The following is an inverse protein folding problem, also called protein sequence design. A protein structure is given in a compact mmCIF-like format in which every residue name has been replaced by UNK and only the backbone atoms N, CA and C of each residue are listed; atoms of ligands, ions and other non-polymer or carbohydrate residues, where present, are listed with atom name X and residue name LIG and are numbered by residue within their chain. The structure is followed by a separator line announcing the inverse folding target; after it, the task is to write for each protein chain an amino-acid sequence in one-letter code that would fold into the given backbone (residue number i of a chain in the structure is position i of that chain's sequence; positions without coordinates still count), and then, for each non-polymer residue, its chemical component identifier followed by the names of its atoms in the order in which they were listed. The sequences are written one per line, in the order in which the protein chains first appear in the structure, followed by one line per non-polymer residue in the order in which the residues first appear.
data_IF_598755094385
#
_entry.id   IF_598755094385
#
_cell.length_a   1.000
_cell.length_b   1.000
_cell.length_c   1.000
_cell.angle_alpha   90.00
_cell.angle_beta   90.00
_cell.angle_gamma   90.00
#
_symmetry.space_group_name_H-M   'P 1'
#
loop_
_entity.id
_entity.type
_entity.pdbx_description
1 polymer ?
#
# COMPACT_ATOMS: atom_id res chain seq x y z
N UNK A 1 -12.53 -53.89 -12.28
CA UNK A 1 -11.84 -51.86 -11.94
C UNK A 1 -12.91 -51.43 -11.35
N UNK A 2 -12.76 -51.11 -10.19
CA UNK A 2 -13.13 -50.28 -8.90
C UNK A 2 -13.90 -48.72 -9.49
N UNK A 3 -14.64 -48.75 -10.52
CA UNK A 3 -15.03 -47.24 -10.32
C UNK A 3 -14.63 -46.10 -9.45
N UNK A 4 -14.32 -45.14 -9.82
CA UNK A 4 -13.84 -43.78 -8.86
C UNK A 4 -15.48 -43.27 -7.73
N UNK A 5 -15.36 -43.79 -6.52
CA UNK A 5 -16.39 -43.56 -6.16
C UNK A 5 -17.05 -41.84 -6.09
N UNK A 6 -15.75 -40.76 -6.40
CA UNK A 6 -16.41 -39.78 -6.89
C UNK A 6 -17.60 -39.38 -8.23
N UNK A 7 -17.48 -40.47 -8.96
CA UNK A 7 -18.67 -40.79 -10.46
C UNK A 7 -19.66 -41.38 -9.82
N UNK A 8 -19.79 -41.83 -8.55
CA UNK A 8 -20.86 -42.37 -8.26
C UNK A 8 -21.81 -41.71 -7.32
N UNK A 9 -21.41 -40.35 -6.71
CA UNK A 9 -21.77 -39.05 -6.48
C UNK A 9 -22.31 -38.09 -7.07
N UNK A 10 -23.69 -36.94 -6.52
CA UNK A 10 -24.10 -36.24 -7.76
C UNK A 10 -23.46 -35.21 -8.00
N UNK A 11 -23.38 -34.26 -8.62
CA UNK A 11 -22.83 -33.50 -9.57
C UNK A 11 -23.03 -32.28 -8.54
N UNK A 12 -23.88 -32.04 -7.30
CA UNK A 12 -24.17 -31.06 -6.33
C UNK A 12 -22.87 -30.58 -5.07
N UNK A 13 -22.81 -32.71 -5.09
CA UNK A 13 -21.95 -33.20 -4.14
C UNK A 13 -20.69 -32.69 -4.12
N UNK A 14 -20.22 -32.92 -5.42
CA UNK A 14 -19.03 -32.88 -6.02
C UNK A 14 -18.46 -31.19 -6.54
N UNK A 15 -19.66 -30.48 -6.29
CA UNK A 15 -19.62 -29.13 -6.60
C UNK A 15 -19.40 -28.35 -5.13
N UNK A 16 -19.95 -28.93 -3.64
CA UNK A 16 -19.62 -28.61 -2.71
C UNK A 16 -18.01 -29.35 -1.93
N UNK A 17 -17.77 -30.37 -2.78
CA UNK A 17 -16.25 -30.83 -2.37
C UNK A 17 -15.37 -29.23 -3.40
N UNK A 18 -15.84 -28.63 -4.13
CA UNK A 18 -14.98 -28.03 -4.88
C UNK A 18 -15.03 -26.64 -4.19
N UNK A 19 -16.53 -26.27 -3.38
CA UNK A 19 -16.50 -25.16 -2.95
C UNK A 19 -15.48 -25.13 -1.41
N UNK A 20 -14.98 -25.82 -1.33
CA UNK A 20 -13.97 -26.02 -0.16
C UNK A 20 -12.75 -25.59 -0.58
N UNK A 21 -12.22 -25.38 -1.71
CA UNK A 21 -11.18 -25.29 -2.31
C UNK A 21 -10.29 -23.66 -1.81
N UNK A 22 -9.27 -23.30 -1.76
CA UNK A 22 -8.93 -22.38 -1.03
C UNK A 22 -8.15 -21.10 -2.29
N UNK A 23 -8.54 -21.49 -3.72
CA UNK A 23 -7.88 -20.69 -4.28
C UNK A 23 -8.72 -20.70 -5.79
N UNK A 24 -8.76 -20.10 -6.69
CA UNK A 24 -9.26 -20.21 -8.23
C UNK A 24 -7.76 -20.82 -8.92
N UNK A 25 -6.76 -20.84 -8.67
CA UNK A 25 -5.92 -21.80 -9.20
C UNK A 25 -6.11 -23.60 -8.77
N UNK A 26 -6.38 -23.60 -7.27
CA UNK A 26 -6.86 -25.11 -7.10
C UNK A 26 -8.17 -25.45 -7.92
N UNK A 27 -9.18 -24.79 -7.81
CA UNK A 27 -10.25 -24.67 -9.17
C UNK A 27 -9.75 -25.14 -10.57
N UNK A 28 -8.71 -24.21 -10.77
CA UNK A 28 -8.11 -24.79 -12.20
C UNK A 28 -7.70 -25.75 -12.28
N UNK A 29 -6.82 -26.48 -11.19
CA UNK A 29 -6.13 -27.58 -11.40
C UNK A 29 -7.27 -28.58 -11.42
N UNK A 30 -8.14 -28.65 -10.40
CA UNK A 30 -9.15 -29.83 -10.14
C UNK A 30 -10.12 -29.95 -11.27
N UNK A 31 -10.38 -29.19 -12.10
CA UNK A 31 -11.53 -29.35 -12.77
C UNK A 31 -10.36 -29.77 -14.12
N UNK A 32 -9.23 -29.52 -14.20
CA UNK A 32 -8.04 -30.31 -15.70
C UNK A 32 -8.03 -31.49 -15.07
N UNK A 33 -8.46 -31.86 -14.37
CA UNK A 33 -7.42 -33.23 -13.65
C UNK A 33 -8.75 -34.11 -14.44
N UNK A 34 -10.05 -34.09 -14.20
CA UNK A 34 -11.18 -34.91 -14.61
C UNK A 34 -12.15 -34.30 -14.95
N UNK A 35 -13.12 -35.12 -16.04
CA UNK A 35 -14.82 -34.14 -16.81
C UNK A 35 -15.47 -33.76 -15.53
N UNK A 36 -15.70 -35.04 -14.37
CA UNK A 36 -16.67 -35.11 -13.33
C UNK A 36 -16.62 -33.77 -12.59
N UNK A 37 -15.27 -33.08 -12.71
CA UNK A 37 -14.91 -31.66 -11.79
C UNK A 37 -15.47 -30.94 -12.54
N UNK A 38 -15.29 -31.05 -14.16
CA UNK A 38 -16.03 -29.96 -14.99
C UNK A 38 -17.44 -29.82 -14.99
N UNK A 39 -17.80 -30.51 -14.96
CA UNK A 39 -19.50 -30.86 -15.32
C UNK A 39 -20.01 -30.73 -14.06
N UNK A 40 -19.41 -30.56 -12.54
CA UNK A 40 -19.86 -30.32 -11.45
C UNK A 40 -19.91 -28.90 -11.34
N UNK A 41 -18.71 -28.20 -11.93
CA UNK A 41 -18.51 -26.82 -11.24
C UNK A 41 -19.21 -26.05 -12.58
N UNK A 42 -19.60 -26.23 -14.35
CA UNK A 42 -20.68 -26.00 -15.10
C UNK A 42 -21.65 -25.42 -14.59
N UNK A 43 -22.40 -26.29 -13.55
CA UNK A 43 -23.98 -26.38 -13.54
C UNK A 43 -24.00 -25.62 -12.08
N UNK A 44 -22.62 -25.48 -10.88
CA UNK A 44 -22.58 -24.86 -9.68
C UNK A 44 -21.56 -23.34 -9.67
N UNK A 45 -21.21 -22.79 -10.71
CA UNK A 45 -20.49 -21.89 -11.12
C UNK A 45 -20.35 -20.88 -9.99
N UNK A 46 -21.08 -20.34 -10.13
CA UNK A 46 -21.63 -19.16 -8.84
C UNK A 46 -21.31 -19.56 -7.45
N UNK A 47 -22.09 -20.67 -7.05
CA UNK A 47 -22.08 -21.22 -5.54
C UNK A 47 -20.44 -21.53 -5.13
N UNK A 48 -19.79 -22.76 -6.30
CA UNK A 48 -18.17 -22.77 -6.09
C UNK A 48 -17.48 -21.76 -6.11
N UNK A 49 -17.60 -20.17 -6.91
CA UNK A 49 -17.20 -19.62 -7.14
C UNK A 49 -16.82 -18.30 -5.21
N UNK A 50 -18.36 -18.18 -5.13
CA UNK A 50 -18.65 -17.58 -4.19
C UNK A 50 -18.17 -18.31 -2.82
N UNK A 51 -18.62 -19.50 -2.38
CA UNK A 51 -17.52 -19.93 -1.48
C UNK A 51 -15.82 -20.34 -1.31
N UNK A 52 -15.63 -20.13 -2.42
CA UNK A 52 -13.69 -19.91 -2.31
C UNK A 52 -13.67 -18.06 -2.25
N UNK A 53 -14.51 -17.17 -2.79
CA UNK A 53 -14.40 -15.94 -1.88
C UNK A 53 -14.78 -15.96 -0.44
N UNK A 54 -15.92 -16.45 0.03
CA UNK A 54 -15.84 -16.82 1.60
C UNK A 54 -14.84 -17.00 2.31
N UNK A 55 -14.37 -18.32 1.90
CA UNK A 55 -13.13 -19.37 2.35
C UNK A 55 -11.90 -18.05 2.72
N UNK A 56 -11.49 -17.66 1.57
CA UNK A 56 -10.68 -16.51 1.29
C UNK A 56 -10.73 -15.29 2.50
N UNK A 57 -12.02 -14.74 1.92
CA UNK A 57 -12.12 -13.11 3.27
C UNK A 57 -12.90 -13.43 3.39
N UNK A 58 -12.48 -13.26 5.16
CA UNK A 58 -13.34 -13.22 6.46
C UNK A 58 -14.21 -12.09 6.45
N UNK A 59 -15.62 -12.23 7.02
CA UNK A 59 -16.82 -11.41 6.79
C UNK A 59 -16.96 -10.30 7.41
N UNK A 60 -15.76 -10.56 8.01
CA UNK A 60 -15.37 -8.40 8.57
C UNK A 60 -14.54 -7.98 7.76
N UNK A 61 -13.83 -8.21 6.82
CA UNK A 61 -13.29 -7.68 5.49
C UNK A 61 -13.75 -7.60 4.28
N UNK A 62 -14.80 -8.47 3.69
CA UNK A 62 -15.39 -8.69 2.88
C UNK A 62 -15.96 -7.31 2.53
N UNK A 63 -17.09 -6.54 3.19
CA UNK A 63 -17.24 -5.20 2.84
C UNK A 63 -16.21 -4.40 2.24
N UNK A 64 -14.92 -4.38 2.78
CA UNK A 64 -13.96 -3.67 2.28
C UNK A 64 -13.39 -4.16 0.72
N UNK A 65 -13.46 -5.15 0.50
CA UNK A 65 -13.26 -5.64 -0.55
C UNK A 65 -13.96 -5.66 -1.81
N UNK A 66 -15.29 -5.53 -1.69
CA UNK A 66 -16.63 -5.30 -2.14
C UNK A 66 -16.53 -3.72 -2.44
N UNK A 67 -16.08 -3.19 -1.79
CA UNK A 67 -16.45 -1.42 -2.00
C UNK A 67 -15.03 -1.18 -2.91
N UNK A 68 -13.61 -1.86 -2.99
CA UNK A 68 -12.68 -1.57 -3.77
C UNK A 68 -13.06 -2.27 -5.42
N UNK A 69 -13.70 -3.27 -5.20
CA UNK A 69 -14.10 -3.93 -6.65
C UNK A 69 -14.89 -2.82 -7.15
N UNK A 70 -16.19 -1.89 -6.63
CA UNK A 70 -17.00 -1.14 -6.80
C UNK A 70 -16.02 0.29 -7.30
N UNK A 71 -15.14 0.91 -6.03
CA UNK A 71 -14.56 1.72 -6.81
C UNK A 71 -13.66 1.75 -7.69
N UNK A 72 -13.13 0.62 -8.15
CA UNK A 72 -12.28 0.34 -9.34
C UNK A 72 -13.11 0.50 -10.74
N UNK A 73 -14.43 0.56 -10.07
CA UNK A 73 -15.73 0.78 -11.60
C UNK A 73 -15.91 1.87 -12.00
N UNK A 74 -15.89 3.16 -10.93
CA UNK A 74 -15.97 4.21 -10.54
C UNK A 74 -15.29 5.26 -11.86
N UNK A 75 -16.58 6.08 -12.46
CA UNK A 75 -15.83 7.26 -13.27
C UNK A 75 -15.49 8.53 -12.65
N UNK A 76 -14.31 9.18 -12.76
CA UNK A 76 -13.76 10.38 -12.58
C UNK A 76 -14.68 11.52 -11.89
N UNK A 77 -16.30 11.21 -12.29
CA UNK A 77 -16.96 12.62 -11.83
C UNK A 77 -17.69 12.25 -11.10
N UNK A 78 -18.32 10.70 -10.72
CA UNK A 78 -19.46 10.19 -10.03
C UNK A 78 -19.21 10.59 -8.92
N UNK A 79 -19.43 11.63 -8.70
CA UNK A 79 -19.66 11.97 -7.30
C UNK A 79 -20.57 11.76 -6.08
N UNK A 80 -21.89 11.48 -6.57
CA UNK A 80 -23.01 10.41 -6.19
C UNK A 80 -22.68 9.19 -5.93
N UNK A 81 -21.60 8.76 -7.08
CA UNK A 81 -21.42 7.26 -6.99
C UNK A 81 -20.67 7.15 -5.78
N UNK A 82 -19.80 8.10 -5.57
CA UNK A 82 -18.56 8.27 -4.57
C UNK A 82 -19.30 8.01 -3.12
N UNK A 83 -20.41 9.15 -2.97
CA UNK A 83 -21.25 9.32 -1.66
C UNK A 83 -22.22 7.95 -1.52
N UNK A 84 -22.78 7.41 -2.78
CA UNK A 84 -23.55 6.22 -2.26
C UNK A 84 -22.78 4.94 -2.28
N UNK A 85 -21.33 4.78 -2.57
CA UNK A 85 -20.84 3.84 -2.14
C UNK A 85 -19.92 3.81 -0.53
N UNK A 86 -19.46 4.78 -0.26
CA UNK A 86 -19.55 5.61 1.35
C UNK A 86 -20.63 4.70 1.92
N UNK A 87 -21.98 5.39 1.76
CA UNK A 87 -23.06 4.86 1.96
C UNK A 87 -23.48 3.34 2.32
N UNK A 88 -22.96 2.63 1.19
CA UNK A 88 -22.93 1.18 1.27
C UNK A 88 -21.73 0.49 2.00
N UNK A 89 -21.03 1.37 2.39
CA UNK A 89 -19.83 1.11 3.15
C UNK A 89 -19.90 1.08 4.35
N UNK A 90 -20.62 1.99 5.22
CA UNK A 90 -21.29 1.92 6.43
C UNK A 90 -22.57 1.15 6.83
N UNK A 91 -22.93 0.47 5.76
CA UNK A 91 -23.90 -0.34 5.60
C UNK A 91 -23.69 -1.76 6.13
N UNK A 92 -23.00 -2.20 4.76
CA UNK A 92 -22.33 -3.32 4.54
C UNK A 92 -21.27 -3.87 5.73
N UNK A 93 -20.58 -2.82 6.18
CA UNK A 93 -19.85 -2.98 7.46
C UNK A 93 -20.79 -2.99 8.72
N UNK A 94 -21.47 -2.32 8.82
CA UNK A 94 -22.65 -2.26 10.22
C UNK A 94 -23.61 -3.95 9.90
N UNK A 95 -24.06 -4.43 8.48
CA UNK A 95 -24.91 -5.70 8.19
C UNK A 95 -24.02 -6.60 7.42
N UNK A 96 -23.12 -7.15 7.78
CA UNK A 96 -22.35 -8.55 6.88
C UNK A 96 -22.81 -9.27 6.07
N UNK A 97 -24.69 -9.65 6.63
CA UNK A 97 -25.27 -10.48 5.60
C UNK A 97 -25.24 -9.62 4.26
N UNK A 98 -25.40 -8.48 4.70
CA UNK A 98 -25.99 -7.56 3.06
C UNK A 98 -24.60 -7.83 2.06
N UNK A 99 -23.50 -7.77 2.58
CA UNK A 99 -22.46 -8.15 2.26
C UNK A 99 -21.66 -9.48 1.65
N UNK A 100 -22.38 -10.33 2.24
CA UNK A 100 -22.30 -11.48 1.12
C UNK A 100 -23.38 -11.90 0.36
N UNK A 101 -24.55 -10.98 0.63
CA UNK A 101 -25.49 -11.45 -0.57
C UNK A 101 -25.33 -10.19 -1.96
N UNK A 102 -24.29 -9.50 -1.85
CA UNK A 102 -23.59 -8.62 -2.69
C UNK A 102 -23.04 -9.23 -4.07
N UNK A 103 -22.25 -10.47 -2.94
CA UNK A 103 -21.30 -11.85 -3.46
C UNK A 103 -22.46 -12.69 -5.39
N UNK A 104 -23.72 -12.45 -4.80
CA UNK A 104 -24.98 -13.45 -4.92
C UNK A 104 -24.98 -13.47 -6.87
N UNK A 105 -24.46 -13.47 -7.75
CA UNK A 105 -24.60 -13.58 -9.38
C UNK A 105 -23.52 -12.50 -9.74
N UNK A 106 -22.17 -12.34 -9.27
CA UNK A 106 -21.20 -11.87 -9.35
C UNK A 106 -20.73 -12.83 -10.95
N UNK A 107 -20.40 -11.58 -11.74
CA UNK A 107 -19.39 -11.88 -13.04
C UNK A 107 -18.22 -12.79 -12.43
N UNK A 108 -17.55 -13.47 -13.14
CA UNK A 108 -16.61 -14.40 -13.25
C UNK A 108 -15.21 -13.14 -13.13
N UNK A 109 -15.00 -12.57 -13.72
CA UNK A 109 -14.27 -11.31 -13.85
C UNK A 109 -14.07 -10.82 -12.70
N UNK A 110 -15.18 -10.17 -11.87
CA UNK A 110 -15.24 -10.02 -10.80
C UNK A 110 -14.90 -10.61 -9.08
N UNK A 111 -15.15 -12.10 -9.46
CA UNK A 111 -14.39 -13.27 -8.27
C UNK A 111 -12.88 -13.09 -8.68
N UNK A 112 -12.77 -13.01 -9.97
CA UNK A 112 -11.07 -13.22 -10.27
C UNK A 112 -10.50 -11.91 -9.43
N UNK A 113 -11.55 -11.03 -9.58
CA UNK A 113 -10.25 -9.16 -9.06
C UNK A 113 -10.51 -9.46 -7.65
N UNK A 114 -11.91 -9.94 -7.17
CA UNK A 114 -11.88 -10.19 -5.49
C UNK A 114 -10.43 -11.06 -5.12
N UNK A 115 -10.22 -12.48 -5.33
CA UNK A 115 -9.67 -13.19 -5.37
C UNK A 115 -8.01 -12.78 -5.21
N UNK A 116 -7.41 -11.99 -6.71
CA UNK A 116 -6.29 -11.42 -6.88
C UNK A 116 -5.91 -10.34 -5.97
N UNK A 117 -6.74 -9.02 -5.49
CA UNK A 117 -6.35 -8.52 -4.77
C UNK A 117 -6.28 -9.28 -3.24
N UNK A 118 -6.94 -10.02 -3.13
CA UNK A 118 -7.53 -10.18 -1.64
C UNK A 118 -5.53 -10.96 -1.53
N UNK A 119 -5.33 -11.75 -2.41
CA UNK A 119 -4.18 -12.79 -2.34
C UNK A 119 -2.79 -11.48 -2.40
N UNK A 120 -2.92 -10.67 -2.85
CA UNK A 120 -1.81 -9.40 -3.21
C UNK A 120 -1.55 -8.44 -1.71
N UNK A 121 -3.16 -8.33 -0.80
CA UNK A 121 -3.18 -7.84 0.27
C UNK A 121 -2.59 -9.08 1.38
N UNK A 122 -2.76 -10.50 1.43
CA UNK A 122 -2.23 -11.25 2.28
C UNK A 122 -0.69 -11.23 1.69
N UNK A 123 -0.19 -11.32 0.98
CA UNK A 123 0.96 -11.53 0.55
C UNK A 123 2.17 -9.57 1.32
N UNK A 124 1.06 -8.93 1.03
CA UNK A 124 1.74 -7.32 1.86
C UNK A 124 1.98 -7.75 2.97
N UNK A 125 0.65 -7.90 3.63
CA UNK A 125 0.77 -7.70 5.39
C UNK A 125 1.76 -8.60 5.60
N UNK A 126 1.52 -9.78 5.31
CA UNK A 126 2.77 -10.48 5.91
C UNK A 126 4.47 -10.41 5.86
N UNK A 127 4.71 -9.39 4.42
CA UNK A 127 6.31 -9.04 4.19
C UNK A 127 6.10 -7.34 5.20
N UNK A 128 4.87 -6.79 5.15
CA UNK A 128 4.87 -6.05 6.18
C UNK A 128 5.16 -5.99 7.87
N UNK A 129 4.40 -7.12 8.06
CA UNK A 129 4.21 -7.76 9.32
C UNK A 129 5.80 -7.99 9.64
N UNK A 130 6.96 -9.36 8.74
CA UNK A 130 8.40 -9.43 9.00
C UNK A 130 9.25 -8.42 8.96
N UNK A 131 8.74 -7.15 8.42
CA UNK A 131 9.67 -6.01 8.64
C UNK A 131 9.45 -4.98 10.11
N UNK A 132 8.24 -5.13 10.10
CA UNK A 132 7.30 -4.03 11.05
C UNK A 132 8.01 -4.54 12.34
N UNK A 133 7.29 -5.70 12.92
CA UNK A 133 7.34 -6.46 14.51
C UNK A 133 8.84 -6.18 14.93
N UNK A 134 9.75 -6.86 14.46
CA UNK A 134 11.29 -6.82 15.00
C UNK A 134 11.39 -5.23 14.59
N UNK A 135 11.15 -4.35 14.11
CA UNK A 135 11.49 -2.65 14.52
C UNK A 135 10.73 -2.43 15.56
N UNK A 136 9.34 -2.66 15.41
CA UNK A 136 8.61 -2.03 16.70
C UNK A 136 9.19 -2.71 17.78
N UNK A 137 9.00 -4.09 18.40
CA UNK A 137 9.89 -4.40 19.49
C UNK A 137 10.98 -3.81 20.17
N UNK A 138 11.95 -3.95 18.84
CA UNK A 138 13.21 -3.17 19.41
C UNK A 138 13.07 -1.38 19.86
N UNK A 139 12.24 -0.80 19.14
CA UNK A 139 12.30 0.56 18.85
C UNK A 139 11.70 1.35 20.00
N UNK A 140 9.77 0.04 20.44
CA UNK A 140 9.49 0.45 21.74
C UNK A 140 9.59 -0.13 22.66
N UNK A 141 10.70 -1.08 22.59
CA UNK A 141 10.92 -2.54 23.99
C UNK A 141 9.46 -2.58 24.60
N UNK A 142 8.93 -3.37 23.96
CA UNK A 142 7.99 -4.06 24.04
C UNK A 142 7.63 -5.27 23.76
N UNK A 143 7.34 -6.37 24.06
CA UNK A 143 7.29 -7.49 23.81
C UNK A 143 6.07 -8.12 23.02
N UNK A 144 6.20 -8.63 22.15
CA UNK A 144 5.22 -8.81 20.97
C UNK A 144 5.33 -10.15 20.48
N UNK A 145 4.16 -11.28 20.19
CA UNK A 145 4.33 -12.81 20.08
C UNK A 145 4.84 -12.89 18.89
N UNK A 146 5.24 -12.02 17.94
CA UNK A 146 6.12 -12.44 16.73
C UNK A 146 4.87 -13.40 15.43
N UNK A 147 3.32 -13.32 15.91
CA UNK A 147 2.70 -14.16 14.86
C UNK A 147 1.55 -12.70 15.40
N UNK A 148 0.92 -12.41 13.87
CA UNK A 148 -0.41 -11.89 13.73
C UNK A 148 -1.82 -12.34 14.75
N UNK A 149 -2.44 -11.76 15.41
CA UNK A 149 -3.51 -12.25 16.03
C UNK A 149 -4.75 -11.58 15.10
N UNK A 150 -5.69 -12.02 15.07
CA UNK A 150 -7.05 -11.96 14.35
C UNK A 150 -7.03 -10.18 13.98
N UNK A 151 -7.06 -9.64 15.35
CA UNK A 151 -6.83 -8.10 15.17
C UNK A 151 -6.05 -7.40 14.13
N UNK A 152 -5.32 -7.85 14.28
CA UNK A 152 -3.62 -7.32 13.70
C UNK A 152 -4.23 -7.60 12.22
N UNK A 153 -4.19 -8.78 11.88
CA UNK A 153 -4.83 -9.25 10.44
C UNK A 153 -5.99 -8.39 10.17
N UNK A 154 -6.87 -7.74 10.88
CA UNK A 154 -8.11 -7.46 10.27
C UNK A 154 -7.54 -5.70 9.87
N UNK A 155 -6.77 -5.61 10.81
CA UNK A 155 -6.01 -3.54 11.04
C UNK A 155 -5.55 -4.07 9.31
N UNK A 156 -4.45 -4.64 9.55
CA UNK A 156 -3.56 -4.52 8.30
C UNK A 156 -4.69 -4.54 6.97
N UNK A 157 -5.32 -5.77 6.82
CA UNK A 157 -6.19 -6.30 5.34
C UNK A 157 -6.86 -5.10 5.27
N UNK A 158 -7.33 -4.24 6.44
CA UNK A 158 -8.62 -3.12 5.87
C UNK A 158 -7.82 -2.23 5.73
N UNK A 159 -6.58 -1.62 5.99
CA UNK A 159 -5.31 -0.33 5.71
C UNK A 159 -4.83 -0.43 4.35
N UNK A 160 -5.22 -1.80 3.80
CA UNK A 160 -4.30 -2.23 2.66
C UNK A 160 -5.42 -1.72 1.56
N UNK A 161 -6.33 -2.09 2.09
CA UNK A 161 -8.11 -2.10 0.75
C UNK A 161 -8.63 -0.84 1.34
N UNK A 162 -8.53 -0.07 2.47
CA UNK A 162 -8.96 1.25 2.33
C UNK A 162 -7.43 2.26 1.33
N UNK A 163 -6.28 1.90 1.32
CA UNK A 163 -5.18 2.49 0.67
C UNK A 163 -5.62 2.14 -0.78
N UNK A 164 -6.08 1.04 -2.01
CA UNK A 164 -6.62 1.22 -2.61
C UNK A 164 -7.95 1.93 -3.27
N UNK A 165 -8.52 1.70 -2.04
CA UNK A 165 -9.88 2.38 -2.26
C UNK A 165 -9.74 4.34 -2.61
N UNK A 166 -9.06 4.92 -1.62
CA UNK A 166 -8.60 6.09 -1.66
C UNK A 166 -7.71 6.44 -3.00
N UNK A 167 -7.10 5.59 -2.91
CA UNK A 167 -6.31 5.52 -4.60
C UNK A 167 -7.30 5.82 -6.06
N UNK A 168 -8.41 4.83 -5.93
CA UNK A 168 -9.25 4.65 -7.38
C UNK A 168 -10.07 5.89 -7.12
N UNK A 169 -10.50 6.51 -5.88
CA UNK A 169 -11.65 7.40 -5.70
C UNK A 169 -10.74 8.56 -5.78
N UNK A 170 -9.49 9.05 -5.53
CA UNK A 170 -8.55 10.55 -5.36
C UNK A 170 -7.41 10.22 -5.41
N UNK A 171 -6.99 9.53 -6.01
CA UNK A 171 -5.37 9.60 -6.75
C UNK A 171 -5.38 8.86 -8.81
N UNK A 172 -4.05 9.87 -9.20
CA UNK A 172 -4.06 9.10 -10.29
C UNK A 172 -4.65 9.07 -11.44
N UNK A 173 -5.12 10.28 -11.75
CA UNK A 173 -5.69 10.54 -13.72
C UNK A 173 -5.67 11.82 -13.84
N UNK A 174 -5.03 11.86 -15.51
CA UNK A 174 -5.20 13.59 -16.15
C UNK A 174 -6.36 13.57 -16.38
N UNK A 175 -6.67 14.71 -16.87
CA UNK A 175 -8.14 14.49 -17.81
C UNK A 175 -9.56 15.05 -17.99
N UNK A 176 -10.43 14.63 -16.34
CA UNK A 176 -10.63 15.19 -15.88
C UNK A 176 -11.08 16.84 -15.66
N UNK A 177 -12.12 17.42 -15.72
CA UNK A 177 -11.61 18.76 -15.23
C UNK A 177 -12.71 18.39 -13.94
N UNK A 178 -12.12 17.95 -13.25
CA UNK A 178 -12.09 17.65 -11.40
C UNK A 178 -12.33 19.01 -10.81
N UNK A 179 -13.46 19.83 -11.11
CA UNK A 179 -14.03 20.97 -10.36
C UNK A 179 -13.80 20.77 -8.36
N UNK A 180 -12.99 21.92 -7.62
CA UNK A 180 -13.11 21.93 -6.44
C UNK A 180 -13.80 20.74 -5.20
N UNK A 181 -14.87 20.20 -6.23
CA UNK A 181 -16.10 19.33 -5.51
C UNK A 181 -15.42 18.03 -5.33
N UNK A 182 -13.74 17.27 -5.90
CA UNK A 182 -13.02 16.26 -5.36
C UNK A 182 -12.67 16.35 -3.65
N UNK A 183 -12.95 17.58 -3.48
CA UNK A 183 -11.96 18.33 -2.08
C UNK A 183 -13.56 17.80 -0.82
N UNK A 184 -14.92 18.00 -1.22
CA UNK A 184 -15.86 17.59 -0.22
C UNK A 184 -16.21 16.21 -0.69
N UNK A 185 -16.06 15.77 -1.44
CA UNK A 185 -15.94 13.99 -1.20
C UNK A 185 -14.49 13.20 0.08
N UNK A 186 -13.23 13.90 -0.34
CA UNK A 186 -12.40 13.34 0.67
C UNK A 186 -12.65 13.31 2.60
N UNK A 187 -13.27 14.43 2.62
CA UNK A 187 -13.56 14.62 3.86
C UNK A 187 -14.67 13.55 4.65
N UNK A 188 -15.70 12.95 4.07
CA UNK A 188 -16.56 11.71 4.19
C UNK A 188 -15.93 10.56 4.42
N UNK A 189 -14.53 10.42 3.44
CA UNK A 189 -14.15 9.09 3.46
C UNK A 189 -13.45 9.13 4.64
N UNK A 190 -12.90 9.64 5.49
CA UNK A 190 -11.53 9.94 6.37
C UNK A 190 -12.62 10.29 7.67
N UNK A 191 -12.88 11.16 7.94
CA UNK A 191 -14.11 11.43 8.85
C UNK A 191 -14.52 10.28 9.46
N UNK A 192 -15.32 9.12 8.91
CA UNK A 192 -15.83 7.97 9.14
C UNK A 192 -15.14 6.98 10.46
N UNK A 193 -13.33 7.65 9.92
CA UNK A 193 -12.77 6.57 10.98
C UNK A 193 -11.86 7.23 11.77
N UNK A 194 -11.46 6.72 13.21
CA UNK A 194 -10.84 7.93 14.21
C UNK A 194 -9.24 8.01 13.40
N UNK A 195 -8.72 9.08 14.26
CA UNK A 195 -7.53 9.50 14.29
C UNK A 195 -6.33 8.33 13.52
N UNK A 196 -6.49 7.63 14.95
CA UNK A 196 -5.71 6.35 15.22
C UNK A 196 -5.83 5.31 14.24
N UNK A 197 -7.10 5.06 13.31
CA UNK A 197 -7.36 4.11 12.78
C UNK A 197 -6.82 4.78 10.78
N UNK A 198 -7.15 6.05 10.90
CA UNK A 198 -6.56 7.11 9.61
C UNK A 198 -4.70 6.50 9.79
N UNK A 199 -3.76 6.75 10.98
CA UNK A 199 -2.87 6.80 11.03
C UNK A 199 -2.26 5.13 10.70
N UNK A 200 -3.40 4.31 10.79
CA UNK A 200 -3.08 2.85 9.99
C UNK A 200 -2.83 2.74 8.24
N UNK A 201 -3.70 3.90 7.88
CA UNK A 201 -3.47 4.25 6.05
C UNK A 201 -2.14 4.80 6.29
N UNK A 202 -1.14 5.56 6.63
CA UNK A 202 -0.16 6.13 6.99
C UNK A 202 0.75 5.29 7.22
N UNK A 203 0.60 4.42 8.00
CA UNK A 203 1.49 3.51 8.12
C UNK A 203 1.73 2.02 6.81
N UNK A 204 0.36 2.27 6.40
CA UNK A 204 0.48 1.10 5.23
C UNK A 204 1.24 1.86 3.76
N UNK A 205 0.61 3.30 3.87
CA UNK A 205 0.90 4.10 2.83
C UNK A 205 3.09 4.30 2.57
N UNK A 206 3.53 4.25 3.90
CA UNK A 206 4.88 4.73 3.54
C UNK A 206 5.78 2.79 3.60
N UNK A 207 4.84 2.13 4.19
CA UNK A 207 5.71 0.95 3.64
C UNK A 207 5.52 0.29 1.94
N UNK A 208 4.16 0.80 1.88
CA UNK A 208 4.03 0.83 0.17
C UNK A 208 5.43 1.58 -0.39
N UNK A 209 5.53 2.74 -0.17
CA UNK A 209 6.31 3.62 -0.70
C UNK A 209 7.72 3.46 -0.59
N UNK A 210 8.01 2.64 0.44
CA UNK A 210 9.73 2.10 0.68
C UNK A 210 9.51 1.39 -0.55
N UNK A 211 8.65 0.51 -0.66
CA UNK A 211 8.68 -1.02 -1.32
C UNK A 211 9.17 -0.35 -3.26
N UNK A 212 7.95 0.63 -3.25
CA UNK A 212 8.11 0.96 -4.90
C UNK A 212 9.54 1.86 -5.09
N UNK A 213 9.64 2.45 -3.78
CA UNK A 213 11.43 3.62 -4.10
C UNK A 213 12.46 2.41 -3.96
N UNK A 214 12.59 1.22 -3.23
CA UNK A 214 13.59 0.45 -3.19
C UNK A 214 14.41 0.00 -4.53
N UNK A 215 12.87 -0.10 -5.25
CA UNK A 215 13.39 -0.92 -6.77
C UNK A 215 13.53 0.20 -7.86
N UNK A 216 12.71 1.51 -7.31
CA UNK A 216 12.79 2.38 -8.48
C UNK A 216 14.25 3.26 -8.20
N UNK A 217 14.52 3.29 -6.79
CA UNK A 217 16.37 3.71 -6.99
C UNK A 217 17.05 2.45 -7.45
N UNK A 218 17.12 1.44 -7.26
CA UNK A 218 18.13 0.32 -8.33
C UNK A 218 18.18 0.82 -9.36
N UNK A 219 16.96 1.35 -10.21
CA UNK A 219 16.67 1.09 -11.74
C UNK A 219 17.34 2.39 -12.68
N UNK A 220 16.92 3.32 -11.16
CA UNK A 220 17.60 5.01 -11.49
C UNK A 220 18.56 5.06 -11.60
N UNK A 221 19.51 3.99 -10.58
CA UNK A 221 21.01 4.35 -10.00
C UNK A 221 21.27 3.36 -11.32
N UNK A 222 21.35 2.23 -12.19
CA UNK A 222 22.04 1.69 -12.40
C UNK A 222 21.35 1.51 -13.93
N UNK A 223 19.98 1.27 -14.44
CA UNK A 223 19.72 1.10 -15.99
C UNK A 223 20.24 2.03 -17.01
N UNK A 224 20.90 1.63 -18.10
CA UNK A 224 21.18 2.41 -19.19
C UNK A 224 20.24 3.36 -19.55
N UNK A 225 18.88 3.37 -19.93
CA UNK A 225 18.35 3.82 -20.70
C UNK A 225 17.63 5.08 -20.13
N UNK A 226 17.51 4.66 -18.28
CA UNK A 226 17.10 5.78 -17.30
C UNK A 226 18.50 6.96 -17.20
N UNK A 227 19.91 6.55 -17.45
CA UNK A 227 20.79 7.68 -17.54
C UNK A 227 20.62 8.64 -18.45
N UNK A 228 20.09 8.44 -19.36
CA UNK A 228 19.96 9.66 -20.29
C UNK A 228 18.51 10.33 -19.98
N UNK A 229 17.43 10.25 -19.41
CA UNK A 229 16.83 10.89 -18.78
C UNK A 229 16.91 11.51 -17.35
N UNK A 230 16.53 12.99 -16.93
CA UNK A 230 16.42 13.47 -15.93
C UNK A 230 15.70 12.74 -14.52
N UNK A 231 15.96 11.60 -14.54
CA UNK A 231 15.12 11.37 -13.35
C UNK A 231 15.48 11.76 -12.52
N UNK A 232 15.08 12.45 -11.32
CA UNK A 232 15.30 13.07 -9.91
C UNK A 232 15.54 12.09 -9.31
N UNK A 233 15.91 10.94 -9.45
CA UNK A 233 15.72 10.21 -8.22
C UNK A 233 16.50 10.24 -6.62
N UNK A 234 17.36 11.58 -6.54
CA UNK A 234 17.57 11.81 -5.31
C UNK A 234 16.81 12.67 -4.30
N UNK A 235 15.77 12.62 -5.09
CA UNK A 235 14.37 13.77 -4.03
C UNK A 235 13.66 12.80 -3.39
N UNK A 236 13.09 13.36 -2.15
CA UNK A 236 12.27 13.13 -1.22
C UNK A 236 11.21 11.94 -2.12
N UNK A 237 10.64 10.91 -1.70
CA UNK A 237 10.02 9.74 -2.60
C UNK A 237 8.93 10.50 -2.77
N UNK A 238 7.97 11.42 -1.98
CA UNK A 238 6.58 12.19 -2.11
C UNK A 238 7.00 12.76 -2.99
N UNK A 239 8.17 13.25 -3.54
CA UNK A 239 8.18 14.11 -4.28
C UNK A 239 8.33 13.85 -5.81
N UNK A 240 8.39 12.78 -6.11
CA UNK A 240 8.57 11.43 -7.74
C UNK A 240 7.43 11.12 -7.77
N UNK A 241 7.43 11.98 -8.87
CA UNK A 241 6.32 11.79 -9.78
C UNK A 241 5.55 10.42 -10.50
N UNK A 242 6.97 9.63 -10.20
CA UNK A 242 7.07 8.16 -10.76
C UNK A 242 6.44 7.45 -9.89
N UNK A 243 7.45 7.87 -8.77
CA UNK A 243 6.91 6.59 -7.49
C UNK A 243 5.61 7.24 -7.22
N UNK A 244 4.99 8.20 -6.83
CA UNK A 244 3.24 8.41 -6.27
C UNK A 244 2.94 7.99 -7.65
N UNK A 245 3.26 7.69 -8.89
CA UNK A 245 2.40 6.91 -10.36
C UNK A 245 1.98 5.74 -9.65
N UNK A 246 3.55 4.88 -9.80
CA UNK A 246 3.19 3.61 -9.36
C UNK A 246 2.83 3.41 -8.43
N UNK A 247 2.81 4.06 -7.12
CA UNK A 247 1.66 3.74 -6.05
C UNK A 247 0.42 3.78 -6.36
N UNK A 248 -0.28 4.34 -7.28
CA UNK A 248 -1.72 4.18 -7.89
C UNK A 248 -2.56 2.72 -8.41
N UNK A 249 -0.68 2.13 -9.19
CA UNK A 249 -1.32 1.16 -10.04
C UNK A 249 -2.12 0.02 -9.18
N UNK A 250 -2.88 -0.32 -8.61
CA UNK A 250 -3.41 -1.75 -7.83
C UNK A 250 -2.59 -2.13 -6.98
N UNK A 251 -2.94 -2.91 -5.35
CA UNK A 251 -2.20 -3.98 -4.54
C UNK A 251 -1.54 -5.20 -5.42
N UNK A 252 -2.37 -5.69 -6.05
CA UNK A 252 -1.65 -6.66 -7.26
C UNK A 252 -0.02 -6.46 -7.66
N UNK A 253 -0.26 -5.41 -8.10
CA UNK A 253 1.09 -4.58 -9.18
C UNK A 253 2.25 -4.15 -7.64
N UNK A 254 1.84 -3.65 -6.58
CA UNK A 254 2.83 -3.39 -5.89
C UNK A 254 2.95 -4.68 -5.06
N UNK A 255 2.42 -6.00 -5.18
CA UNK A 255 2.91 -7.00 -4.52
C UNK A 255 3.60 -7.47 -5.67
N UNK A 256 3.72 -7.17 -6.74
CA UNK A 256 4.83 -7.49 -7.81
C UNK A 256 5.32 -6.91 -7.57
N UNK A 257 5.96 -5.86 -7.49
CA UNK A 257 6.66 -4.64 -7.22
C UNK A 257 7.87 -5.33 -6.09
N UNK A 258 6.83 -5.33 -4.81
CA UNK A 258 7.86 -6.49 -3.65
C UNK A 258 8.45 -7.50 -3.85
N UNK A 259 7.39 -8.56 -4.89
CA UNK A 259 8.47 -9.92 -5.04
C UNK A 259 9.63 -9.79 -5.58
N UNK A 260 9.69 -8.51 -6.99
CA UNK A 260 10.89 -8.91 -7.83
C UNK A 260 11.62 -8.62 -7.05
N UNK A 261 12.94 -9.51 -7.47
CA UNK A 261 14.30 -9.45 -6.60
C UNK A 261 15.06 -9.31 -7.54
N UNK A 262 14.76 -9.18 -8.98
CA UNK A 262 15.99 -9.03 -9.86
C UNK A 262 15.89 -7.68 -10.52
N UNK A 263 16.83 -7.09 -11.35
CA UNK A 263 16.98 -5.84 -12.03
C UNK A 263 15.95 -6.21 -13.41
N UNK A 264 16.15 -7.62 -14.23
CA UNK A 264 15.02 -7.60 -14.98
C UNK A 264 13.48 -7.93 -14.37
N UNK A 265 13.13 -8.17 -14.02
CA UNK A 265 11.77 -8.24 -12.94
C UNK A 265 11.44 -7.01 -13.14
N UNK A 266 12.15 -5.83 -12.26
CA UNK A 266 11.93 -4.52 -11.70
C UNK A 266 11.83 -3.61 -13.19
N UNK A 267 12.66 -3.43 -14.22
CA UNK A 267 12.47 -3.05 -15.35
C UNK A 267 10.98 -3.13 -15.80
N UNK A 268 10.83 -4.86 -15.89
CA UNK A 268 9.43 -5.58 -16.66
C UNK A 268 8.23 -4.48 -16.23
N UNK A 269 8.35 -4.37 -14.67
CA UNK A 269 7.61 -3.64 -13.54
C UNK A 269 7.20 -1.73 -13.74
N UNK A 270 8.41 -1.46 -14.20
CA UNK A 270 8.48 0.41 -13.55
C UNK A 270 9.36 0.81 -14.49
N UNK A 271 8.27 0.32 -16.10
CA UNK A 271 8.92 0.68 -17.19
C UNK A 271 8.89 2.13 -17.32
N UNK A 272 10.29 3.15 -18.53
CA UNK A 272 10.04 4.09 -17.92
C UNK A 272 9.12 5.02 -18.76
N UNK A 273 8.67 4.76 -19.45
CA UNK A 273 8.18 5.24 -20.42
C UNK A 273 6.08 5.33 -20.13
N UNK A 274 6.28 4.32 -19.30
CA UNK A 274 4.47 3.46 -19.14
C UNK A 274 4.34 4.38 -17.53
N UNK A 275 4.36 5.63 -17.70
CA UNK A 275 4.03 6.43 -15.91
C UNK A 275 2.73 7.21 -16.41
N UNK A 276 2.26 7.84 -15.42
CA UNK A 276 1.49 8.93 -15.85
C UNK A 276 1.65 9.91 -14.87
N UNK A 277 2.00 11.54 -14.89
CA UNK A 277 2.18 12.69 -14.54
C UNK A 277 0.91 12.89 -13.58
N UNK A 278 1.27 12.76 -12.16
CA UNK A 278 0.29 12.87 -11.53
C UNK A 278 0.35 14.39 -10.65
N UNK A 279 -0.77 15.47 -10.96
CA UNK A 279 -0.94 16.17 -10.38
C UNK A 279 -0.73 16.54 -8.55
N UNK A 280 0.24 17.02 -8.13
CA UNK A 280 0.21 17.13 -6.48
C UNK A 280 -0.68 16.65 -6.16
N UNK A 281 -1.72 17.64 -6.13
CA UNK A 281 -2.92 17.31 -5.26
C UNK A 281 -3.83 15.73 -5.59
N UNK A 282 -3.70 14.96 -6.28
CA UNK A 282 -4.15 13.54 -6.21
C UNK A 282 -2.94 12.59 -6.09
N UNK A 283 -1.93 12.77 -5.80
CA UNK A 283 -0.96 12.11 -5.19
C UNK A 283 -1.20 11.38 -3.88
N UNK A 284 -0.87 10.28 -3.92
CA UNK A 284 -1.13 9.15 -2.54
C UNK A 284 -0.31 9.89 -1.83
N UNK A 285 0.71 10.27 -1.46
CA UNK A 285 1.28 11.65 -0.11
C UNK A 285 -0.21 12.39 0.10
N UNK A 286 -0.33 13.43 -0.66
CA UNK A 286 -1.50 14.44 -0.74
C UNK A 286 -2.60 14.07 0.04
N UNK A 287 -3.26 12.75 -0.41
CA UNK A 287 -4.05 12.17 -0.02
C UNK A 287 -4.13 11.59 1.23
N UNK A 288 -2.92 10.87 1.68
CA UNK A 288 -2.93 10.27 3.03
C UNK A 288 -2.34 11.55 4.05
N UNK A 289 -2.12 12.23 3.60
CA UNK A 289 -1.63 13.75 4.34
C UNK A 289 -2.92 14.30 4.90
N UNK A 290 -3.90 14.47 4.31
CA UNK A 290 -5.36 14.84 4.65
C UNK A 290 -6.42 13.87 5.15
N UNK A 291 -5.50 12.76 5.41
CA UNK A 291 -6.33 11.45 6.16
C UNK A 291 -6.41 12.20 7.57
N UNK A 292 -5.73 13.06 8.07
CA UNK A 292 -5.22 13.50 9.47
C UNK A 292 -5.74 14.86 9.55
N UNK A 293 -6.58 15.21 10.63
CA UNK A 293 -7.79 16.28 10.56
C UNK A 293 -6.60 17.18 10.68
N UNK A 294 -7.47 18.51 10.14
CA UNK A 294 -6.89 19.58 10.17
C UNK A 294 -6.71 20.46 9.64
N UNK A 295 -7.09 20.55 8.12
CA UNK A 295 -6.13 21.61 7.49
C UNK A 295 -7.05 22.21 6.51
N UNK A 296 -8.66 21.80 6.54
CA UNK A 296 -9.35 22.99 5.89
C UNK A 296 -10.39 23.53 6.77
N UNK A 297 -12.00 23.72 6.31
CA UNK A 297 -12.61 24.85 6.76
C UNK A 297 -14.24 23.66 7.15
N UNK A 298 -13.94 22.50 6.60
CA UNK A 298 -14.47 21.17 7.02
C UNK A 298 -14.05 20.53 8.56
N UNK A 299 -12.30 20.51 8.72
CA UNK A 299 -12.41 19.85 9.80
C UNK A 299 -12.63 21.10 11.10
N UNK A 300 -12.43 21.99 10.78
CA UNK A 300 -12.94 23.09 11.91
C UNK A 300 -14.44 23.33 12.02
N UNK A 301 -15.36 22.84 11.18
CA UNK A 301 -16.66 22.99 11.40
C UNK A 301 -17.00 21.94 12.16
N UNK A 302 -16.60 20.50 11.63
CA UNK A 302 -16.45 19.09 12.82
C UNK A 302 -15.52 19.75 13.99
N UNK A 303 -14.39 20.05 14.46
CA UNK A 303 -14.04 19.97 15.79
C UNK A 303 -14.72 21.23 16.50
N UNK A 304 -15.16 22.26 16.02
CA UNK A 304 -16.39 23.13 16.44
C UNK A 304 -17.33 22.59 17.03
N UNK A 305 -18.16 21.90 16.28
CA UNK A 305 -19.02 21.23 16.19
C UNK A 305 -19.21 19.79 17.70
N UNK A 306 -17.65 19.47 17.84
CA UNK A 306 -17.92 17.96 18.75
C UNK A 306 -16.87 19.03 20.00
N UNK A 307 -17.07 20.62 19.82
CA UNK A 307 -16.67 21.09 21.04
C UNK A 307 -15.17 20.76 21.51
N UNK A 308 -14.02 20.93 20.48
CA UNK A 308 -12.52 20.71 20.65
C UNK A 308 -12.12 21.60 20.15
N UNK A 309 -11.38 22.32 21.11
CA UNK A 309 -10.38 23.55 20.44
C UNK A 309 -8.84 22.64 19.62
N UNK A 310 -8.99 23.48 18.56
CA UNK A 310 -7.84 22.37 17.36
C UNK A 310 -6.43 22.66 18.08
N UNK A 311 -6.40 24.13 18.90
CA UNK A 311 -5.34 24.65 19.47
C UNK A 311 -4.55 23.80 21.01
N UNK A 312 -5.91 23.17 21.51
CA UNK A 312 -5.12 22.27 22.86
C UNK A 312 -4.54 21.40 22.59
N UNK A 313 -3.70 20.54 22.93
CA UNK A 313 -2.63 19.61 23.22
C UNK A 313 -3.55 18.33 23.41
N UNK A 314 -3.66 17.09 22.74
CA UNK A 314 -4.22 16.16 22.85
C UNK A 314 -4.17 15.22 24.19
N UNK A 315 -3.26 16.07 25.17
CA UNK A 315 -3.17 15.49 26.23
C UNK A 315 -4.00 16.50 27.55
N UNK A 316 -4.48 17.83 26.98
CA UNK A 316 -5.78 18.45 27.40
C UNK A 316 -7.15 17.86 27.19
N UNK A 317 -7.77 17.77 25.52
CA UNK A 317 -8.76 17.09 24.96
C UNK A 317 -8.71 15.65 25.67
N UNK A 318 -8.15 15.17 26.02
CA UNK A 318 -8.06 13.45 26.53
C UNK A 318 -8.53 14.21 28.02
N UNK A 319 -7.78 14.68 28.39
CA UNK A 319 -8.11 14.83 30.59
C UNK A 319 -9.48 15.59 30.48
N UNK A 320 -10.19 15.90 29.82
CA UNK A 320 -11.77 16.88 29.14
C UNK A 320 -12.44 15.48 29.24
N UNK A 321 -12.03 14.22 28.43
CA UNK A 321 -12.81 13.11 28.39
C UNK A 321 -13.28 13.29 26.23
N UNK A 322 -12.87 14.26 26.11
CA UNK A 322 -13.42 15.06 24.82
C UNK A 322 -12.93 13.83 23.30
N UNK A 323 -11.82 13.16 23.60
CA UNK A 323 -11.30 12.45 22.24
C UNK A 323 -11.56 11.37 22.30
N UNK A 324 -13.15 10.43 22.98
CA UNK A 324 -13.91 9.67 22.30
C UNK A 324 -15.12 10.26 21.78
N UNK A 325 -15.08 11.73 21.55
CA UNK A 325 -15.91 11.94 20.03
C UNK A 325 -15.37 11.90 18.96
N UNK A 326 -14.06 11.80 18.78
CA UNK A 326 -13.39 11.70 18.11
C UNK A 326 -13.23 10.13 17.41
N UNK A 327 -14.08 9.34 17.94
CA UNK A 327 -14.18 7.72 17.54
C UNK A 327 -15.60 7.93 16.12
N UNK A 328 -14.67 6.74 15.01
CA UNK A 328 -15.29 6.95 14.07
C UNK A 328 -16.21 5.76 13.88
N UNK A 329 -17.44 5.55 13.13
CA UNK A 329 -18.17 4.51 13.05
C UNK A 329 -17.87 3.12 12.62
N UNK A 330 -16.63 3.66 11.73
CA UNK A 330 -16.06 2.54 11.10
C UNK A 330 -14.83 2.12 11.34
N UNK A 331 -14.39 2.24 12.63
CA UNK A 331 -13.32 1.60 13.37
C UNK A 331 -13.59 -0.13 13.38
N UNK A 332 -14.51 -0.36 13.51
CA UNK A 332 -15.11 -1.76 14.21
C UNK A 332 -14.98 -2.07 15.65
N UNK A 333 -15.45 -3.15 15.88
CA UNK A 333 -15.29 -2.87 17.56
C UNK A 333 -14.26 -3.22 18.46
N UNK A 334 -12.73 -3.18 17.55
CA UNK A 334 -11.42 -3.65 18.27
C UNK A 334 -10.62 -2.61 18.18
N UNK A 335 -10.81 -1.40 17.48
CA UNK A 335 -10.32 -0.23 17.36
C UNK A 335 -10.76 1.32 18.58
N UNK A 336 -11.77 0.74 19.42
CA UNK A 336 -12.27 1.66 20.05
C UNK A 336 -11.09 2.59 20.78
N UNK A 337 -11.02 3.46 21.89
CA UNK A 337 -10.57 4.48 22.86
C UNK A 337 -9.85 3.37 23.98
N UNK A 338 -10.67 2.15 24.36
CA UNK A 338 -9.76 1.49 24.89
C UNK A 338 -8.93 0.41 24.32
N UNK A 339 -8.43 0.60 22.49
CA UNK A 339 -7.63 -0.33 21.88
C UNK A 339 -6.58 0.01 22.51
N UNK A 340 -5.53 -0.74 22.03
CA UNK A 340 -4.27 -0.34 22.10
C UNK A 340 -3.76 0.29 20.84
N UNK A 341 -3.76 0.37 19.67
CA UNK A 341 -3.69 1.94 18.66
C UNK A 341 -3.60 2.69 19.38
N UNK A 342 -4.90 3.13 19.70
CA UNK A 342 -5.82 4.55 20.69
C UNK A 342 -4.59 4.75 21.36
N UNK A 343 -4.25 3.72 22.20
CA UNK A 343 -3.08 4.57 23.55
C UNK A 343 -1.83 4.52 23.04
N UNK A 344 -1.41 3.90 22.13
CA UNK A 344 -0.03 3.91 21.44
C UNK A 344 -0.32 5.19 20.49
N UNK A 345 -1.04 5.30 19.85
CA UNK A 345 -1.26 6.65 18.79
C UNK A 345 -1.65 8.12 20.08
N UNK A 346 -1.81 8.17 21.14
CA UNK A 346 -1.84 9.44 22.02
C UNK A 346 -0.75 9.25 22.79
N UNK A 347 0.19 8.54 22.92
CA UNK A 347 1.11 8.33 23.73
C UNK A 347 2.24 9.43 22.88
N UNK A 348 2.13 8.56 21.63
CA UNK A 348 3.11 9.57 20.35
C UNK A 348 2.59 10.73 20.03
N UNK A 349 1.44 11.19 20.16
CA UNK A 349 1.16 12.13 20.14
C UNK A 349 0.76 13.36 21.02
N UNK A 350 1.49 13.24 22.53
CA UNK A 350 0.32 13.58 24.16
C UNK A 350 0.82 14.66 23.94
N UNK A 351 1.81 15.64 23.27
CA UNK A 351 1.85 17.09 22.70
C UNK A 351 1.65 17.59 21.42
N UNK A 352 0.64 17.14 21.16
CA UNK A 352 0.87 17.37 19.92
C UNK A 352 -0.83 17.57 19.90
N UNK A 353 -0.63 18.96 18.85
CA UNK A 353 -2.50 19.52 18.51
C UNK A 353 -2.75 18.52 17.21
N UNK A 354 -4.11 18.42 17.30
CA UNK A 354 -4.87 17.78 16.27
C UNK A 354 -4.42 18.27 15.28
N UNK A 355 -4.60 19.68 14.72
CA UNK A 355 -4.60 20.61 13.60
C UNK A 355 -2.64 20.20 13.22
N UNK A 356 -2.01 19.60 14.47
CA UNK A 356 -0.24 19.44 14.01
C UNK A 356 -0.23 17.82 13.57
N UNK A 357 -1.66 17.13 13.64
CA UNK A 357 -1.24 16.22 13.11
C UNK A 357 -0.96 15.61 11.79
N UNK A 358 0.53 15.53 10.93
CA UNK A 358 0.99 15.57 9.52
C UNK A 358 1.54 14.61 9.31
N UNK A 359 1.48 14.22 8.06
CA UNK A 359 2.97 13.32 7.27
C UNK A 359 3.46 13.56 7.05
N UNK A 360 4.41 14.21 8.37
CA UNK A 360 5.70 14.71 8.61
C UNK A 360 7.19 13.68 8.42
N UNK A 361 8.43 14.02 7.93
CA UNK A 361 9.47 12.89 7.98
C UNK A 361 9.99 12.86 9.18
N UNK A 362 9.45 13.80 10.20
CA UNK A 362 9.60 13.21 11.89
C UNK A 362 8.90 12.08 12.14
N UNK A 363 8.06 11.65 11.52
CA UNK A 363 7.11 10.54 11.38
C UNK A 363 7.37 9.26 11.38
N UNK A 364 8.00 9.55 10.16
CA UNK A 364 8.81 8.08 9.36
C UNK A 364 9.30 7.08 10.52
N UNK A 365 9.94 7.21 11.50
CA UNK A 365 10.37 6.29 13.04
C UNK A 365 9.45 5.67 13.23
N UNK A 366 8.07 6.01 13.34
CA UNK A 366 6.61 5.45 13.59
C UNK A 366 6.01 4.90 12.72
N UNK A 367 6.04 5.09 12.17
CA UNK A 367 5.40 4.06 10.58
C UNK A 367 5.89 3.14 10.20
N UNK A 368 7.52 2.96 10.27
CA UNK A 368 8.48 2.02 9.94
C UNK A 368 8.29 1.12 10.54
N UNK A 369 7.74 1.26 11.94
CA UNK A 369 7.17 0.47 12.95
C UNK A 369 5.70 -0.46 12.79
N UNK A 370 5.50 0.53 11.96
CA UNK A 370 3.49 0.29 12.05
C UNK A 370 2.94 0.19 13.36
N UNK A 371 3.21 1.59 13.74
CA UNK A 371 3.40 1.23 15.56
C UNK A 371 1.25 1.24 16.03
N UNK A 372 0.53 2.00 15.02
CA UNK A 372 -0.86 1.51 15.65
C UNK A 372 -1.53 0.34 15.02
N UNK A 373 -0.63 -0.71 14.46
CA UNK A 373 -1.02 -2.30 14.00
C UNK A 373 -0.77 -3.26 15.14
N UNK A 374 -0.41 -3.01 16.08
CA UNK A 374 -0.03 -3.71 17.15
C UNK A 374 -1.12 -4.01 18.05
N UNK A 375 -1.21 -5.38 18.83
CA UNK A 375 -1.66 -5.62 19.84
C UNK A 375 -0.45 -5.68 20.70
N UNK A 376 -0.27 -5.20 21.98
CA UNK A 376 1.05 -5.46 22.98
C UNK A 376 -0.18 -5.39 24.37
N UNK A 377 0.45 -6.09 25.17
CA UNK A 377 0.21 -6.02 26.69
C UNK A 377 -0.26 -5.01 27.26
N UNK A 378 -0.60 -4.29 28.75
CA UNK A 378 -1.01 -3.22 29.18
C UNK A 378 0.54 -3.02 29.49
N UNK A 379 0.68 -1.64 28.67
CA UNK A 379 2.08 -0.92 29.04
C UNK A 379 1.48 0.37 29.93
N UNK A 380 2.11 1.11 30.94
CA UNK A 380 2.06 2.39 31.15
C UNK A 380 2.17 3.27 30.32
N UNK A 381 1.56 4.02 30.39
CA UNK A 381 1.31 5.39 29.08
C UNK A 381 2.52 6.29 29.40
N UNK A 382 2.82 6.46 30.46
CA UNK A 382 4.54 7.14 30.61
C UNK A 382 5.27 6.62 30.14
N UNK A 383 6.00 5.24 30.32
CA UNK A 383 6.46 4.86 29.33
C UNK A 383 6.61 4.82 28.02
N UNK A 384 5.36 4.88 27.51
CA UNK A 384 5.58 4.99 25.66
C UNK A 384 5.77 6.53 25.85
N UNK A 385 5.08 7.37 26.33
CA UNK A 385 5.40 9.05 26.38
C UNK A 385 7.30 9.28 26.52
N UNK A 386 8.11 8.71 27.36
CA UNK A 386 8.86 8.86 27.51
C UNK A 386 10.33 8.55 26.19
N UNK A 387 9.16 7.41 25.41
CA UNK A 387 10.22 6.79 24.03
C UNK A 387 9.68 7.78 22.83
N UNK A 388 8.85 8.77 22.68
CA UNK A 388 8.51 9.39 21.51
C UNK A 388 9.57 9.96 20.88
N UNK A 389 10.04 10.91 21.73
CA UNK A 389 11.17 11.27 21.31
C UNK A 389 12.57 10.59 20.29
N UNK A 390 12.76 9.23 20.87
CA UNK A 390 13.59 8.67 20.93
C UNK A 390 13.56 8.17 19.43
N UNK A 391 12.01 7.39 19.26
CA UNK A 391 11.85 6.95 18.26
C UNK A 391 11.53 7.82 17.10
N UNK A 392 11.36 8.85 17.19
CA UNK A 392 11.15 9.95 16.08
C UNK A 392 12.72 10.35 15.85
N UNK A 393 13.69 10.33 16.60
CA UNK A 393 14.78 10.34 16.10
C UNK A 393 15.98 9.45 15.91
N UNK A 394 14.87 8.27 15.62
CA UNK A 394 15.59 6.80 15.10
C UNK A 394 15.87 7.13 13.49
N UNK A 395 17.18 6.77 13.17
CA UNK A 395 17.10 6.97 11.68
C UNK A 395 16.19 5.68 11.23
N UNK A 396 15.56 6.34 9.93
CA UNK A 396 14.98 5.46 9.07
C UNK A 396 16.11 4.20 8.43
N UNK A 397 15.37 2.24 8.68
CA UNK A 397 15.62 2.02 8.21
C UNK A 397 16.01 1.47 7.26
N UNK A 398 15.02 1.98 6.32
CA UNK A 398 15.39 1.76 4.66
C UNK A 398 16.49 2.99 4.35
N UNK A 399 17.42 2.68 4.28
CA UNK A 399 18.43 3.24 3.56
C UNK A 399 17.99 3.88 1.68
N UNK A 400 17.91 4.84 1.74
CA UNK A 400 17.84 5.11 0.14
C UNK A 400 19.13 4.88 -0.52
N UNK A 401 19.08 4.27 -1.72
CA UNK A 401 19.89 3.95 -2.35
C UNK A 401 21.54 5.16 -2.72
N UNK A 402 20.60 6.12 -3.07
CA UNK A 402 21.43 7.49 -3.56
C UNK A 402 21.82 8.19 -2.35
N UNK A 403 21.40 8.03 -1.05
CA UNK A 403 22.32 8.50 0.32
C UNK A 403 23.77 7.71 0.31
N UNK A 404 23.90 6.72 -0.34
CA UNK A 404 25.04 5.86 -0.39
C UNK A 404 26.15 6.62 -1.64
N UNK A 405 25.53 7.90 -2.10
CA UNK A 405 26.25 8.07 -3.59
C UNK A 405 26.52 9.63 -3.44
N UNK A 406 28.27 9.53 -3.37
CA UNK A 406 28.46 11.06 -3.74
C UNK A 406 27.98 11.53 -4.69
N UNK A 407 27.99 12.88 -5.00
CA UNK A 407 27.18 13.90 -6.12
C UNK A 407 28.33 13.46 -7.32
N UNK A 408 29.53 13.16 -7.11
CA UNK A 408 30.37 13.19 -8.24
C UNK A 408 30.32 11.71 -8.45
N UNK A 409 29.75 10.59 -7.48
CA UNK A 409 29.59 9.06 -7.95
C UNK A 409 27.93 9.16 -9.13
N UNK A 410 27.43 9.98 -8.79
CA UNK A 410 25.75 10.22 -10.04
C UNK A 410 26.19 10.87 -10.56
N UNK A 411 26.89 12.01 -11.23
CA UNK A 411 27.47 12.41 -12.39
C UNK A 411 28.29 11.72 -12.74
N UNK A 412 28.60 10.84 -12.59
CA UNK A 412 30.24 10.15 -12.95
C UNK A 412 29.05 8.68 -13.98
N UNK A 413 28.20 8.01 -12.98
CA UNK A 413 27.21 6.80 -13.88
C UNK A 413 26.22 7.50 -14.04
N UNK A 414 25.61 8.85 -14.32
CA UNK A 414 24.69 9.38 -15.19
C UNK A 414 25.45 9.57 -16.61
N UNK A 415 26.41 10.13 -16.47
CA UNK A 415 27.16 10.39 -17.67
C UNK A 415 27.60 9.13 -18.88
N UNK A 416 27.76 8.18 -17.84
CA UNK A 416 28.46 6.85 -18.54
C UNK A 416 27.16 6.35 -19.03
N UNK A 417 26.25 5.89 -18.27
CA UNK A 417 24.76 5.55 -18.76
C UNK A 417 24.58 6.31 -19.86
N UNK A 418 24.04 7.37 -19.69
CA UNK A 418 23.97 8.49 -21.11
C UNK A 418 24.83 8.03 -22.56
N UNK A 419 26.34 7.97 -21.99
CA UNK A 419 27.71 7.36 -22.90
C UNK A 419 27.37 6.21 -23.43
N UNK A 420 26.79 4.79 -23.46
CA UNK A 420 26.32 3.72 -23.26
C UNK A 420 25.21 3.85 -24.57
N UNK A 421 24.08 4.58 -23.60
CA UNK A 421 23.09 4.62 -24.22
C UNK A 421 22.73 5.26 -25.38
N UNK A 422 23.58 6.47 -26.15
CA UNK A 422 23.84 7.07 -27.47
C UNK A 422 24.65 6.35 -28.17
N UNK A 423 25.75 5.11 -27.54
CA UNK A 423 25.87 4.52 -28.65
C UNK A 423 25.30 2.89 -28.94
N UNK A 424 24.33 3.30 -28.43
CA UNK A 424 23.28 1.75 -28.97
C UNK A 424 22.77 1.19 -27.91
N UNK A 425 23.86 1.30 -26.21
CA UNK A 425 23.65 -0.02 -25.48
C UNK A 425 22.56 -0.20 -24.68
N UNK A 426 22.31 -1.12 -24.13
CA UNK A 426 21.02 -1.09 -22.99
C UNK A 426 21.26 -2.27 -22.22
N UNK A 427 20.91 -2.07 -20.42
CA UNK A 427 21.23 -2.96 -19.81
C UNK A 427 21.24 -2.42 -18.50
N UNK A 428 22.47 -3.05 -17.44
CA UNK A 428 22.66 -2.12 -16.16
C UNK A 428 24.35 -2.44 -16.19
N UNK A 429 24.24 -0.92 -15.43
CA UNK A 429 25.78 -0.54 -15.35
C UNK A 429 25.98 -0.48 -13.81
N UNK A 430 27.13 -1.07 -13.57
CA UNK A 430 27.56 -1.06 -12.15
C UNK A 430 27.72 0.16 -11.25
N UNK A 431 27.78 0.18 -10.08
CA UNK A 431 28.22 1.41 -9.40
C UNK A 431 29.92 2.05 -9.71
N UNK A 432 30.77 0.54 -9.94
CA UNK A 432 31.89 0.86 -9.48
C UNK A 432 32.77 0.24 -10.97
N UNK A 433 33.34 0.20 -11.60
CA UNK A 433 34.49 -0.12 -12.37
C UNK A 433 33.69 -0.16 -13.85
N UNK A 434 34.72 -0.71 -14.87
CA UNK A 434 34.27 -0.56 -16.17
C UNK A 434 33.27 -2.29 -16.32
N UNK A 435 32.31 -2.87 -16.40
CA UNK A 435 31.74 -3.70 -16.39
C UNK A 435 30.77 -3.53 -17.32
N UNK A 436 30.94 -4.71 -18.29
CA UNK A 436 30.01 -4.57 -19.65
C UNK A 436 29.54 -5.97 -19.45
N UNK A 437 29.79 -7.07 -18.60
CA UNK A 437 29.05 -8.47 -18.78
C UNK A 437 27.65 -8.04 -18.54
N UNK A 438 26.74 -7.09 -18.06
CA UNK A 438 25.50 -7.07 -17.98
C UNK A 438 25.16 -6.01 -19.58
N UNK A 439 25.60 -5.26 -19.83
CA UNK A 439 25.42 -4.27 -21.30
C UNK A 439 25.42 -5.17 -22.67
N UNK A 440 24.39 -4.72 -23.75
CA UNK A 440 24.06 -5.80 -24.50
C UNK A 440 23.87 -4.46 -25.60
N UNK A 441 24.32 -4.75 -27.07
CA UNK A 441 24.14 -3.57 -27.86
C UNK A 441 25.33 -2.90 -28.63
N UNK A 442 26.48 -3.34 -27.65
CA UNK A 442 27.75 -2.76 -27.98
C UNK A 442 28.98 -4.03 -28.69
N UNK A 443 29.55 -3.77 -29.66
CA UNK A 443 31.03 -4.61 -30.11
C UNK A 443 31.95 -4.20 -29.08
N UNK A 444 33.04 -5.03 -29.39
CA UNK A 444 34.22 -4.36 -27.93
C UNK A 444 35.16 -3.38 -28.43
N UNK A 445 35.09 -3.14 -29.41
CA UNK A 445 35.99 -1.71 -30.22
C UNK A 445 35.38 -0.50 -29.53
N UNK A 446 33.51 -0.42 -29.68
CA UNK A 446 32.80 0.79 -28.81
C UNK A 446 33.51 0.61 -27.37
N UNK A 447 33.06 -0.32 -26.64
CA UNK A 447 33.46 -0.72 -25.05
C UNK A 447 35.01 -0.14 -24.85
N UNK A 448 35.76 -0.61 -25.40
CA UNK A 448 37.16 0.03 -25.31
C UNK A 448 37.13 1.53 -25.57
N UNK A 449 36.88 2.25 -26.40
CA UNK A 449 36.98 3.42 -26.86
C UNK A 449 35.97 4.50 -25.98
N UNK A 450 34.86 4.13 -25.42
CA UNK A 450 34.22 4.67 -23.81
C UNK A 450 35.10 4.38 -23.00
N UNK A 451 35.91 3.01 -22.76
CA UNK A 451 36.93 3.14 -21.16
C UNK A 451 37.69 4.73 -21.48
N UNK A 452 38.61 4.16 -22.73
CA UNK A 452 39.35 5.32 -22.63
C UNK A 452 38.99 6.89 -22.83
N UNK A 453 37.84 7.18 -23.39
CA UNK A 453 37.28 8.73 -23.11
C UNK A 453 36.92 8.41 -21.45
N UNK A 454 36.26 7.90 -20.66
CA UNK A 454 36.24 8.17 -19.35
C UNK A 454 37.27 8.04 -18.60
N UNK A 455 38.32 7.50 -18.97
CA UNK A 455 39.68 7.61 -18.21
C UNK A 455 40.23 9.26 -18.59
N UNK A 456 39.80 9.63 -19.50
CA UNK A 456 40.79 10.86 -20.12
C UNK A 456 39.84 11.89 -19.58
N UNK A 457 38.72 11.56 -19.10
CA UNK A 457 37.55 12.78 -18.26
C UNK A 457 38.21 12.59 -17.08
N UNK A 458 38.26 11.44 -16.47
CA UNK A 458 38.90 11.42 -14.94
C UNK A 458 40.13 12.16 -14.62
N UNK A 459 41.00 11.94 -15.45
CA UNK A 459 42.50 13.36 -15.62
C UNK A 459 42.56 14.42 -15.31
N UNK A 460 41.21 14.78 -16.28
CA UNK A 460 41.24 16.58 -16.31
C UNK A 460 41.14 17.46 -14.85
N UNK A 461 40.58 16.47 -13.97
CA UNK A 461 39.51 16.86 -12.77
C UNK A 461 40.03 17.10 -11.42
N UNK A 462 41.71 16.02 -11.73
CA UNK A 462 42.72 16.45 -10.75
C UNK A 462 43.55 17.48 -10.80
#
# INVERSE_FOLDING_TARGET
MASNPLQRVPLHVVAEILAHLGSFQQLGLAILSHRVFHDALHDNLHYVARSIITNQISDVILPFALVLLKSAKLGDDDHDGIRNLLDHLITDISEPRHAAAALIGLPLGEYAFLSKNHAAVESLRDDLARGAIPAFVERFELEHSGHLNPQEIFRLERAFYRYQIMCNLFCGRKGSDRNLSAFENRHPFFTQFSPWVNEQLSCVYHYLENKVIAAYDELAAHDVEWGELPVQWRSEPWNLDRVQSFLCNGLPFLASIMNAKTYEERLKLLDLLDFEMIEPEYRPFEQTGQSLIGEDDFDQEMLDQLDIDEAAELSEIHQEGKLSRLAGSLDGPRDSISSTPFRLWLAMNWTNTISSLDLSASEKGLWECSYVMWDVDEVPEMLLRGRSSAIRDTKPSTQRLGASWTDEDVRRSERQRADLWLAGADGYWPREGYDFSRITGLSEEKKQALVEKWKTETYDRS
#
